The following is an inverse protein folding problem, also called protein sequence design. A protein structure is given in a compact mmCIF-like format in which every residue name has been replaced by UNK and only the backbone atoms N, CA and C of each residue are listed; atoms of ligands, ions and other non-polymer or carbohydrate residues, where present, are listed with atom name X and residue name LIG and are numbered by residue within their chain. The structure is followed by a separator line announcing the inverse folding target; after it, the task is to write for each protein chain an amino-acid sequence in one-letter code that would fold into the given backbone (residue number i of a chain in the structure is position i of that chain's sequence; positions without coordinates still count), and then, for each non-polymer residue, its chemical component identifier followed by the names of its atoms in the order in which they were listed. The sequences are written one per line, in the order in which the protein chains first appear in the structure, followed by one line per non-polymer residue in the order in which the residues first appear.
data_IF_321779860802
#
_entry.id   IF_321779860802
#
_cell.length_a   1.000
_cell.length_b   1.000
_cell.length_c   1.000
_cell.angle_alpha   90.00
_cell.angle_beta   90.00
_cell.angle_gamma   90.00
#
_symmetry.space_group_name_H-M   'P 1'
#
loop_
_entity.id
_entity.type
_entity.pdbx_description
1 polymer ?
#
# COMPACT_ATOMS: atom_id res chain seq x y z
N UNK A 1 -1.24 -20.45 -12.69
CA UNK A 1 -0.99 -21.15 -11.62
C UNK A 1 -0.46 -19.91 -11.03
N UNK A 2 -0.95 -19.55 -9.91
CA UNK A 2 -0.46 -18.10 -8.94
C UNK A 2 0.73 -19.00 -8.14
N UNK A 3 1.88 -18.79 -8.15
CA UNK A 3 2.99 -18.77 -7.15
C UNK A 3 3.07 -18.22 -6.39
N UNK A 4 2.84 -19.37 -5.44
CA UNK A 4 2.63 -18.81 -3.82
C UNK A 4 3.75 -18.72 -3.64
N UNK A 5 4.30 -17.39 -3.08
CA UNK A 5 5.77 -17.06 -2.62
C UNK A 5 5.62 -17.52 -1.29
N UNK A 6 6.49 -18.74 -0.98
CA UNK A 6 6.82 -18.66 0.61
C UNK A 6 7.99 -17.47 0.74
N UNK A 7 8.48 -16.60 0.09
CA UNK A 7 9.74 -15.28 0.69
C UNK A 7 9.18 -14.21 1.21
N UNK A 8 10.53 -13.57 2.32
CA UNK A 8 9.50 -12.35 2.78
C UNK A 8 9.28 -11.78 1.67
N UNK A 9 7.83 -11.12 2.16
CA UNK A 9 6.75 -10.08 1.20
C UNK A 9 7.29 -8.65 1.12
N UNK A 10 8.04 -8.34 -0.27
CA UNK A 10 7.93 -6.95 -0.62
C UNK A 10 6.54 -6.02 -0.47
N UNK A 11 6.79 -5.09 0.07
CA UNK A 11 5.93 -3.68 0.31
C UNK A 11 5.87 -3.04 -0.79
N UNK A 12 5.37 -2.96 -1.85
CA UNK A 12 5.43 -1.82 -2.91
C UNK A 12 4.17 -0.84 -2.91
N UNK A 13 4.77 0.52 -1.97
CA UNK A 13 3.45 1.17 -1.99
C UNK A 13 3.51 2.29 -3.55
N UNK A 14 2.50 1.61 -4.26
CA UNK A 14 2.16 2.23 -5.72
C UNK A 14 0.61 2.93 -4.98
N UNK A 15 0.69 4.28 -5.35
CA UNK A 15 -0.84 4.44 -5.35
C UNK A 15 -1.03 5.74 -4.25
N UNK A 16 -1.67 4.62 -2.94
CA UNK A 16 -1.67 5.17 -1.80
C UNK A 16 -0.44 6.14 -0.78
N UNK A 17 -1.24 7.34 -0.48
CA UNK A 17 -0.03 8.12 0.68
C UNK A 17 -0.95 7.29 2.07
N UNK A 18 0.26 7.70 2.51
CA UNK A 18 0.40 6.99 4.22
C UNK A 18 0.02 8.85 5.05
N UNK A 19 -0.97 8.35 6.46
CA UNK A 19 -0.73 10.03 6.76
C UNK A 19 -0.28 9.07 8.31
N UNK A 20 1.12 10.44 8.18
CA UNK A 20 2.56 9.67 9.02
C UNK A 20 2.92 10.95 9.44
N UNK A 21 3.92 11.21 10.29
CA UNK A 21 4.75 12.33 10.69
C UNK A 21 5.83 13.01 9.95
N UNK A 22 6.20 12.29 8.52
CA UNK A 22 6.81 12.74 7.62
C UNK A 22 6.03 13.83 6.62
N UNK A 23 4.94 13.20 6.77
CA UNK A 23 3.71 14.44 6.01
C UNK A 23 3.53 15.28 6.54
N UNK A 24 3.94 15.88 7.94
CA UNK A 24 4.32 17.23 8.48
C UNK A 24 3.01 17.03 9.82
N UNK A 25 3.10 16.52 10.11
CA UNK A 25 2.35 15.73 11.70
C UNK A 25 3.19 16.16 12.88
N UNK A 26 3.16 16.60 13.53
CA UNK A 26 3.30 16.93 14.75
C UNK A 26 3.35 15.44 15.78
N UNK A 27 4.40 14.67 15.71
CA UNK A 27 4.97 13.87 16.54
C UNK A 27 4.06 12.68 16.19
N UNK A 28 3.89 12.19 17.46
CA UNK A 28 2.41 10.54 17.32
C UNK A 28 1.08 11.08 17.76
N UNK A 29 0.16 11.32 17.03
CA UNK A 29 -1.04 11.53 17.29
C UNK A 29 -1.52 10.52 17.78
N UNK A 30 -2.78 9.88 18.78
CA UNK A 30 -3.63 8.83 18.41
C UNK A 30 -4.13 8.72 17.36
N UNK A 31 -5.17 7.66 17.50
CA UNK A 31 -5.73 6.72 15.66
C UNK A 31 -7.09 8.09 15.59
N UNK A 32 -7.65 7.93 16.98
CA UNK A 32 -8.95 9.01 17.02
C UNK A 32 -8.80 10.40 16.68
N UNK A 33 -7.45 11.21 16.44
CA UNK A 33 -7.26 12.29 16.42
C UNK A 33 -7.14 12.34 14.49
N UNK A 34 -5.96 11.22 14.49
CA UNK A 34 -5.22 10.97 13.54
C UNK A 34 -6.85 10.77 12.03
N UNK A 35 -7.97 10.29 12.62
CA UNK A 35 -8.90 9.88 11.45
C UNK A 35 -9.80 11.39 11.71
N UNK A 36 -9.46 12.45 12.30
CA UNK A 36 -10.05 13.75 12.51
C UNK A 36 -9.33 14.67 11.18
N UNK A 37 -7.94 14.35 11.58
CA UNK A 37 -7.13 15.24 10.45
C UNK A 37 -6.30 14.82 9.35
N UNK A 38 -6.80 13.63 9.20
CA UNK A 38 -6.44 13.18 8.14
C UNK A 38 -6.95 13.86 6.75
N UNK A 39 -6.33 14.08 5.55
CA UNK A 39 -6.69 14.37 4.42
C UNK A 39 -7.85 13.41 3.48
N UNK A 40 -8.60 13.48 2.97
CA UNK A 40 -9.46 12.66 1.94
C UNK A 40 -8.69 12.01 1.26
N UNK A 41 -8.89 10.55 1.24
CA UNK A 41 -8.16 8.94 0.11
C UNK A 41 -6.92 9.01 1.42
N UNK A 42 -6.46 9.56 2.48
CA UNK A 42 -5.17 8.86 3.17
C UNK A 42 -5.62 7.88 3.94
N UNK A 43 -4.71 6.80 3.73
CA UNK A 43 -4.71 6.07 4.71
C UNK A 43 -3.97 6.00 6.11
N UNK A 44 -4.49 5.22 6.99
CA UNK A 44 -3.48 5.68 8.80
C UNK A 44 -2.69 4.62 8.58
N UNK A 45 -1.37 4.79 8.78
CA UNK A 45 -0.22 3.68 9.19
C UNK A 45 -0.55 2.01 9.84
N UNK A 46 -1.87 1.97 10.63
CA UNK A 46 -2.19 1.41 11.06
C UNK A 46 -3.32 0.01 10.00
N UNK A 47 -4.14 1.26 9.41
CA UNK A 47 -4.59 0.40 7.93
C UNK A 47 -3.61 0.18 6.79
N UNK A 48 -3.04 0.14 6.76
CA UNK A 48 -1.19 0.23 5.59
C UNK A 48 -1.03 -1.56 6.41
N UNK A 49 -0.41 -1.74 7.74
CA UNK A 49 -0.49 -2.49 8.27
C UNK A 49 -1.12 -3.43 8.40
N UNK A 50 -2.26 -3.61 8.79
CA UNK A 50 -3.17 -4.56 8.84
C UNK A 50 -3.43 -4.64 7.43
N UNK A 51 -3.66 -4.06 6.05
CA UNK A 51 -3.66 -4.81 4.78
C UNK A 51 -2.18 -5.67 4.08
N UNK A 52 -1.33 -4.81 4.57
CA UNK A 52 0.19 -6.07 4.30
C UNK A 52 0.21 -6.88 5.11
N UNK A 53 -0.49 -7.48 6.40
CA UNK A 53 -0.76 -8.40 7.08
C UNK A 53 -1.43 -9.84 6.58
N UNK A 54 -2.80 -8.87 6.08
CA UNK A 54 -3.61 -9.73 5.38
C UNK A 54 -3.23 -10.16 3.73
N UNK A 55 -2.38 -9.60 3.29
CA UNK A 55 -2.24 -10.11 1.77
C UNK A 55 -0.67 -10.67 1.58
N UNK A 56 0.14 -10.39 2.96
CA UNK A 56 1.04 -11.64 3.14
C UNK A 56 0.72 -13.19 3.68
N UNK A 57 -0.20 -13.07 4.22
CA UNK A 57 -0.93 -14.50 4.88
C UNK A 57 -1.52 -14.87 3.70
N UNK A 58 -1.58 -14.36 2.36
CA UNK A 58 -2.18 -14.78 1.13
C UNK A 58 -1.44 -15.38 0.35
N UNK A 59 0.06 -15.04 0.43
CA UNK A 59 1.27 -15.52 0.16
C UNK A 59 1.47 -14.23 -1.36
N UNK A 60 1.33 -13.22 -1.22
CA UNK A 60 1.76 -12.61 -2.00
C UNK A 60 2.76 -11.83 -1.87
N UNK A 61 3.99 -11.80 -2.46
CA UNK A 61 5.07 -11.33 -2.33
C UNK A 61 5.16 -9.79 -2.94
N UNK A 62 4.32 -9.35 -4.00
CA UNK A 62 4.35 -7.90 -4.50
C UNK A 62 2.76 -7.38 -3.76
N UNK A 63 2.64 -6.11 -2.91
CA UNK A 63 1.61 -5.90 -2.21
C UNK A 63 1.58 -4.61 -2.84
N UNK A 64 0.62 -4.29 -3.32
CA UNK A 64 0.15 -3.13 -3.75
C UNK A 64 -1.03 -2.44 -2.59
N UNK A 65 -0.76 -0.93 -2.37
CA UNK A 65 -1.59 -0.51 -1.67
C UNK A 65 -2.78 0.38 -2.32
N UNK A 66 -3.87 -0.58 -2.13
CA UNK A 66 -4.76 0.04 -3.20
C UNK A 66 -5.48 1.93 -2.80
N UNK A 67 -4.93 2.54 -4.01
CA UNK A 67 -5.82 3.64 -4.18
C UNK A 67 -7.09 4.04 -4.43
N UNK A 68 -7.69 5.15 -3.34
CA UNK A 68 -9.28 5.40 -3.35
C UNK A 68 -9.48 5.82 -4.87
N UNK A 69 -8.55 6.31 -5.93
CA UNK A 69 -8.71 6.80 -6.98
C UNK A 69 -8.51 5.71 -8.24
N UNK A 70 -7.97 4.50 -8.02
CA UNK A 70 -7.94 3.32 -8.69
C UNK A 70 -7.89 2.08 -8.15
N UNK A 71 -8.99 1.44 -9.23
CA UNK A 71 -8.82 0.30 -8.92
C UNK A 71 -7.79 -0.90 -9.20
N UNK A 72 -7.58 -2.34 -7.69
CA UNK A 72 -6.13 -2.33 -7.90
C UNK A 72 -5.77 -2.91 -9.38
N UNK A 73 -6.83 -3.62 -10.04
CA UNK A 73 -6.48 -4.15 -11.56
C UNK A 73 -5.62 -3.61 -12.75
N UNK A 74 -5.80 -1.94 -12.31
CA UNK A 74 -5.36 -0.82 -13.03
C UNK A 74 -3.74 -0.66 -12.61
N UNK A 75 -3.88 -1.17 -11.40
CA UNK A 75 -2.07 -0.43 -10.48
C UNK A 75 -1.92 -1.56 -11.52
N UNK A 76 -2.04 -3.09 -11.26
CA UNK A 76 -1.52 -4.24 -11.61
C UNK A 76 -0.91 -4.17 -12.95
N UNK A 77 -2.01 -3.66 -14.13
CA UNK A 77 -1.96 -3.39 -15.25
C UNK A 77 -0.51 -2.58 -15.66
N UNK A 78 -0.65 -1.06 -15.07
CA UNK A 78 0.12 -0.35 -14.72
C UNK A 78 1.91 -1.00 -14.07
N UNK A 79 1.80 -1.84 -13.05
CA UNK A 79 3.12 -2.79 -13.06
C UNK A 79 3.47 -3.34 -13.61
N UNK A 80 2.85 -4.04 -14.77
CA UNK A 80 3.26 -4.73 -15.55
C UNK A 80 3.74 -4.31 -16.94
N UNK A 81 2.66 -3.03 -17.15
CA UNK A 81 3.70 -2.01 -18.42
C UNK A 81 5.06 -1.69 -17.97
N UNK A 82 5.25 -1.40 -17.13
CA UNK A 82 6.69 -0.66 -16.80
C UNK A 82 7.81 -2.01 -16.19
N UNK A 83 7.17 -3.24 -15.69
CA UNK A 83 8.23 -3.98 -15.61
C UNK A 83 8.35 -4.46 -16.99
N UNK A 84 7.82 -3.76 -18.44
CA UNK A 84 8.07 -4.34 -19.73
C UNK A 84 9.50 -3.43 -20.46
N UNK A 85 9.59 -2.52 -19.55
CA UNK A 85 10.50 -1.30 -19.58
C UNK A 85 11.80 -1.96 -19.32
N UNK A 86 11.12 -2.69 -17.74
CA UNK A 86 12.62 -3.26 -17.11
C UNK A 86 13.34 -4.15 -17.82
N UNK A 87 12.76 -4.93 -18.66
CA UNK A 87 13.09 -5.93 -19.37
C UNK A 87 13.81 -5.88 -20.83
N UNK A 88 13.05 -4.60 -21.26
CA UNK A 88 13.87 -4.16 -22.49
C UNK A 88 15.26 -3.61 -23.03
#
# INVERSE_FOLDING_TARGET
MVQKSTGPAAVVLTGSWTFTSLSGTQGRVPVEEALAKKPRGTWLSSQVADYDVKKMSKGSFYITCPDTDVEEALDQAGMAWGAGDVFE
#
